data_IF_969923695954
#
_entry.id   IF_969923695954
#
_cell.length_a   1.000
_cell.length_b   1.000
_cell.length_c   1.000
_cell.angle_alpha   90.00
_cell.angle_beta   90.00
_cell.angle_gamma   90.00
#
_symmetry.space_group_name_H-M   'P 1'
#
loop_
_entity.id
_entity.type
_entity.pdbx_description
1 polymer ?
#
# COMPACT_ATOMS: atom_id res chain seq x y z
N UNK A 1 3.97 -3.57 16.47
CA UNK A 1 4.36 -2.58 16.42
C UNK A 1 3.83 -2.21 14.97
N UNK A 2 4.87 -3.11 13.75
CA UNK A 2 4.74 -2.83 12.42
C UNK A 2 3.68 -3.70 11.70
N UNK A 3 3.26 -4.64 11.94
CA UNK A 3 1.66 -5.58 11.85
C UNK A 3 1.06 -4.62 11.66
N UNK A 4 0.63 -4.21 13.18
CA UNK A 4 -0.02 -2.77 13.18
C UNK A 4 -0.53 -1.85 12.41
N UNK A 5 0.42 -1.47 11.97
CA UNK A 5 0.67 -0.28 10.98
C UNK A 5 0.36 -0.98 9.39
N UNK A 6 1.04 -2.13 9.45
CA UNK A 6 0.71 -2.28 7.36
C UNK A 6 -0.81 -2.79 7.91
N UNK A 7 -1.37 -3.55 8.57
CA UNK A 7 -3.01 -3.04 8.65
C UNK A 7 -3.42 -2.19 8.71
N UNK A 8 -2.98 -0.70 8.96
CA UNK A 8 -4.02 0.17 8.93
C UNK A 8 -3.92 0.95 7.33
N UNK A 9 -2.29 0.85 7.07
CA UNK A 9 -2.11 1.04 5.97
C UNK A 9 -3.20 0.55 4.91
N UNK A 10 -3.18 -1.41 4.99
CA UNK A 10 -4.27 -1.94 4.38
C UNK A 10 -5.68 -1.20 4.26
N UNK A 11 -6.22 -1.38 5.57
CA UNK A 11 -7.67 -0.64 5.66
C UNK A 11 -7.96 0.60 5.10
N UNK A 12 -6.75 1.24 5.01
CA UNK A 12 -6.96 2.88 4.59
C UNK A 12 -7.03 2.55 2.54
N UNK A 13 -5.89 1.91 2.27
CA UNK A 13 -5.77 1.21 0.57
C UNK A 13 -7.19 0.98 0.79
N UNK A 14 -8.30 0.08 1.34
CA UNK A 14 -8.77 -0.84 0.64
C UNK A 14 -9.69 0.30 0.60
N UNK A 15 -10.18 0.82 2.00
CA UNK A 15 -11.45 2.15 1.95
C UNK A 15 -10.99 3.17 0.86
N UNK A 16 -9.59 3.92 0.29
CA UNK A 16 -9.67 4.41 -0.23
C UNK A 16 -10.07 4.10 -2.23
N UNK A 17 -9.64 2.36 -2.16
CA UNK A 17 -10.09 2.10 -3.56
C UNK A 17 -11.09 1.76 -3.84
N UNK A 18 -12.07 0.96 -2.86
CA UNK A 18 -13.24 0.56 -2.90
C UNK A 18 -14.37 1.14 -2.43
N UNK A 19 -14.27 2.74 -2.04
CA UNK A 19 -15.78 2.99 -1.80
C UNK A 19 -16.08 3.41 -2.94
N UNK A 20 -17.38 3.59 -2.96
CA UNK A 20 -17.77 3.88 -4.14
C UNK A 20 -17.52 5.43 -4.45
N UNK A 21 -17.41 5.67 -5.64
CA UNK A 21 -17.37 7.07 -6.31
C UNK A 21 -17.85 8.19 -5.62
N UNK A 22 -19.58 8.18 -5.32
CA UNK A 22 -20.58 8.51 -4.93
C UNK A 22 -20.48 8.85 -3.68
N UNK A 23 -19.44 8.48 -2.67
CA UNK A 23 -18.89 8.46 -1.26
C UNK A 23 -17.79 9.36 -1.48
N UNK A 24 -16.40 8.91 -2.17
CA UNK A 24 -15.52 9.49 -2.15
C UNK A 24 -14.86 10.00 -3.13
N UNK A 25 -14.79 11.01 -3.50
CA UNK A 25 -14.02 11.92 -4.84
C UNK A 25 -12.38 10.86 -4.92
N UNK A 26 -12.50 10.16 -6.22
CA UNK A 26 -11.20 9.53 -6.55
C UNK A 26 -10.22 10.29 -6.80
N UNK A 27 -10.50 11.21 -7.09
CA UNK A 27 -9.19 12.47 -7.18
C UNK A 27 -8.37 12.85 -6.21
N UNK A 28 -9.36 12.85 -4.90
CA UNK A 28 -8.95 12.75 -3.44
C UNK A 28 -8.34 11.24 -2.91
N UNK A 29 -8.81 10.40 -3.06
CA UNK A 29 -8.40 9.26 -2.79
C UNK A 29 -6.76 8.63 -3.61
N UNK A 30 -6.76 9.41 -5.22
CA UNK A 30 -5.56 9.05 -5.79
C UNK A 30 -4.55 10.08 -4.75
N UNK A 31 -5.10 11.01 -4.64
CA UNK A 31 -3.74 12.31 -4.04
C UNK A 31 -3.30 11.36 -2.61
N UNK A 32 -4.02 11.36 -2.11
CA UNK A 32 -4.05 10.61 -0.88
C UNK A 32 -3.12 9.47 -1.05
N UNK A 33 -3.22 8.88 -1.62
CA UNK A 33 -2.59 7.88 -1.69
C UNK A 33 -1.10 7.98 -2.45
N UNK A 34 -0.92 8.51 -3.24
CA UNK A 34 0.52 9.68 -3.55
C UNK A 34 0.88 10.11 -2.29
N UNK A 35 0.60 11.24 -1.66
CA UNK A 35 0.65 11.59 -0.44
C UNK A 35 1.67 10.57 0.50
N UNK A 36 0.97 9.02 0.84
CA UNK A 36 1.47 8.51 1.63
C UNK A 36 2.47 7.50 1.05
N UNK A 37 2.57 7.79 0.25
CA UNK A 37 3.85 7.20 -0.81
C UNK A 37 4.64 7.72 -0.81
N UNK A 38 4.99 9.19 -0.46
CA UNK A 38 5.52 10.22 -1.11
C UNK A 38 6.57 10.24 0.46
N UNK A 39 6.08 9.89 2.08
CA UNK A 39 6.22 9.85 2.90
C UNK A 39 7.02 8.77 3.34
N UNK A 40 6.39 7.47 2.65
CA UNK A 40 7.28 6.20 2.55
C UNK A 40 8.32 6.01 1.80
N UNK A 41 8.49 6.70 0.75
CA UNK A 41 9.97 7.14 0.43
C UNK A 41 11.34 7.51 1.10
N UNK A 42 10.61 8.10 2.63
CA UNK A 42 11.59 8.69 3.10
C UNK A 42 12.39 7.32 4.57
N UNK A 43 11.52 6.00 4.19
CA UNK A 43 12.15 5.01 5.08
C UNK A 43 13.51 4.62 4.26
N UNK A 44 14.25 3.90 5.42
CA UNK A 44 15.18 3.22 4.96
C UNK A 44 14.99 1.75 4.17
N UNK A 45 16.21 1.12 3.47
CA UNK A 45 15.70 0.10 2.93
C UNK A 45 15.32 -1.34 3.18
N UNK A 46 15.78 -1.44 5.05
CA UNK A 46 15.49 -2.38 5.53
C UNK A 46 14.08 -1.98 6.25
N UNK A 47 13.79 -1.14 6.76
CA UNK A 47 12.18 -0.44 7.12
C UNK A 47 11.41 -0.48 5.87
N UNK A 48 11.80 -0.05 4.60
CA UNK A 48 10.53 -0.40 3.61
C UNK A 48 10.64 -2.29 3.55
N UNK A 49 11.78 -2.89 3.12
CA UNK A 49 11.75 -4.61 2.98
C UNK A 49 10.76 -4.81 3.97
N UNK A 50 11.06 -4.34 5.47
CA UNK A 50 10.32 -5.03 6.66
C UNK A 50 8.47 -4.68 6.46
N UNK A 51 8.14 -3.25 6.14
CA UNK A 51 6.70 -3.04 5.52
C UNK A 51 6.26 -4.00 4.55
N UNK A 52 7.10 -3.70 3.69
CA UNK A 52 6.42 -4.65 2.13
C UNK A 52 6.42 -6.29 2.38
N UNK A 53 6.70 -6.59 3.25
CA UNK A 53 6.80 -8.16 4.00
C UNK A 53 5.47 -8.49 4.37
N UNK A 54 5.44 -7.21 5.42
CA UNK A 54 4.13 -6.90 7.09
C UNK A 54 2.89 -6.78 6.00
N UNK A 55 2.94 -5.77 5.31
CA UNK A 55 1.84 -5.62 4.32
C UNK A 55 1.45 -6.60 3.54
N UNK A 56 2.45 -8.12 2.76
CA UNK A 56 1.75 -8.96 2.17
C UNK A 56 1.45 -10.09 2.86
N UNK A 57 1.73 -9.84 4.05
CA UNK A 57 1.47 -11.01 5.14
C UNK A 57 -0.07 -10.93 6.20
N UNK A 58 -0.30 -9.34 5.68
CA UNK A 58 -2.06 -9.39 6.43
C UNK A 58 -2.86 -10.10 5.17
N UNK A 59 -3.37 -11.01 5.99
CA UNK A 59 -4.76 -11.71 5.27
C UNK A 59 -5.91 -10.86 4.86
N UNK A 60 -6.64 -10.66 3.73
CA UNK A 60 -7.35 -10.06 3.54
C UNK A 60 -8.38 -10.59 2.38
N UNK A 61 -9.35 -11.89 2.79
CA UNK A 61 -9.73 -12.87 1.55
C UNK A 61 -10.26 -11.79 0.78
N UNK A 62 -10.80 -11.19 0.73
CA UNK A 62 -11.93 -10.39 -0.31
C UNK A 62 -10.47 -9.30 -1.82
N UNK A 63 -9.51 -9.25 -0.70
CA UNK A 63 -8.88 -7.68 -1.21
C UNK A 63 -7.23 -8.19 -1.13
N UNK A 64 -7.16 -10.02 -1.31
CA UNK A 64 -5.54 -10.53 -1.40
C UNK A 64 -4.95 -9.99 -2.32
N UNK A 65 -5.37 -9.93 -3.55
CA UNK A 65 -4.19 -9.05 -4.83
C UNK A 65 -4.19 -8.09 -4.67
N UNK A 66 -5.12 -7.19 -4.26
CA UNK A 66 -4.66 -6.14 -4.23
C UNK A 66 -3.68 -5.08 -2.98
N UNK A 67 -3.56 -6.02 -1.70
CA UNK A 67 -3.08 -5.74 -1.05
C UNK A 67 -1.96 -6.77 -0.75
N UNK A 68 -1.08 -7.30 -1.82
CA UNK A 68 -0.21 -7.94 -2.64
C UNK A 68 0.80 -6.73 -3.58
N UNK A 69 -0.17 -6.08 -3.93
CA UNK A 69 0.24 -4.71 -4.87
C UNK A 69 0.31 -3.74 -4.94
N UNK A 70 0.39 -3.54 -3.23
CA UNK A 70 0.47 -1.85 -2.02
C UNK A 70 1.56 -2.00 -2.37
N UNK A 71 2.97 -3.29 -1.84
CA UNK A 71 4.15 -2.52 -2.04
C UNK A 71 4.69 -2.00 -3.03
N UNK A 72 4.13 -2.05 -4.32
CA UNK A 72 4.76 -1.84 -5.21
C UNK A 72 3.98 -0.23 -5.66
N UNK A 73 2.26 -0.45 -5.18
CA UNK A 73 1.64 1.20 -5.74
C UNK A 73 2.46 2.06 -4.53
N UNK A 74 2.76 1.97 -3.65
CA UNK A 74 3.45 2.57 -2.30
C UNK A 74 5.03 3.18 -2.94
N UNK A 75 5.61 2.22 -3.89
CA UNK A 75 7.29 2.50 -4.14
C UNK A 75 7.94 2.14 -2.99
N UNK A 76 7.58 1.26 -2.05
CA UNK A 76 8.39 0.36 -1.18
C UNK A 76 9.63 -0.88 -1.58
N UNK A 77 8.45 -1.23 -2.79
CA UNK A 77 9.51 -2.44 -3.57
C UNK A 77 9.81 -1.67 -5.47
N UNK A 78 10.81 -1.22 -6.09
CA UNK A 78 11.58 -1.20 -7.19
C UNK A 78 10.58 -2.63 -8.36
N UNK A 79 9.77 -2.68 -9.20
CA UNK A 79 9.78 -3.61 -9.78
C UNK A 79 11.13 -3.94 -10.34
N UNK A 80 11.42 -5.00 -10.24
CA UNK A 80 12.36 -5.96 -10.75
C UNK A 80 12.59 -5.28 -12.49
N UNK A 81 13.43 -4.94 -12.55
CA UNK A 81 13.87 -4.38 -14.57
C UNK A 81 14.44 -5.24 -14.25
N UNK A 82 14.96 -6.55 -13.91
CA UNK A 82 15.03 -7.97 -14.43
C UNK A 82 13.99 -9.15 -14.62
N UNK A 83 12.98 -9.01 -15.26
CA UNK A 83 12.54 -10.33 -15.81
C UNK A 83 13.21 -10.48 -17.31
N UNK A 84 13.80 -11.74 -17.81
CA UNK A 84 14.03 -11.86 -19.30
C UNK A 84 12.88 -12.13 -20.00
#
# INVERSE_FOLDING_TARGET
MRETFAQILVDISIFLEFTDEELLDPDLAVAMAELVGARLKDLDRAESAALSSAIRDVVEPNHQGFVSDLPEAYGLITPSSDQP
#
